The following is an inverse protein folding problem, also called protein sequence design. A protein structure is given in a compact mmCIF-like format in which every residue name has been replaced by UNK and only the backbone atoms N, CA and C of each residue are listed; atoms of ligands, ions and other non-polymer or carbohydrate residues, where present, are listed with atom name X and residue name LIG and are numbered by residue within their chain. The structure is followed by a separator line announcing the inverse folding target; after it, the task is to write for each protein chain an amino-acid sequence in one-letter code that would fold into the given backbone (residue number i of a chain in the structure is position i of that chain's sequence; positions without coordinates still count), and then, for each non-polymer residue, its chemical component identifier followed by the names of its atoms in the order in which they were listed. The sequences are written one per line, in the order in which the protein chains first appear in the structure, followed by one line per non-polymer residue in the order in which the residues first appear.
data_IF_340310994136
#
_entry.id   IF_340310994136
#
_cell.length_a   1.000
_cell.length_b   1.000
_cell.length_c   1.000
_cell.angle_alpha   90.00
_cell.angle_beta   90.00
_cell.angle_gamma   90.00
#
_symmetry.space_group_name_H-M   'P 1'
#
loop_
_entity.id
_entity.type
_entity.pdbx_description
1 polymer ?
#
# COMPACT_ATOMS: atom_id res chain seq x y z
N UNK A 1 25.67 1.70 -13.96
CA UNK A 1 25.19 0.67 -12.14
C UNK A 1 24.73 2.30 -11.17
N UNK A 2 24.30 2.02 -11.07
CA UNK A 2 23.13 2.56 -10.18
C UNK A 2 23.61 1.95 -8.89
N UNK A 3 24.03 2.41 -7.48
CA UNK A 3 25.24 1.85 -6.42
C UNK A 3 24.01 1.34 -5.98
N UNK A 4 23.93 -0.63 -5.54
CA UNK A 4 22.91 -0.94 -4.75
C UNK A 4 22.52 -0.08 -3.46
N UNK A 5 23.63 0.51 -2.76
CA UNK A 5 22.81 0.95 -1.56
C UNK A 5 22.09 2.71 -1.95
N UNK A 6 21.88 3.19 -3.29
CA UNK A 6 20.71 4.34 -3.23
C UNK A 6 19.00 3.16 -3.33
N UNK A 7 19.45 2.12 -3.95
CA UNK A 7 18.42 1.41 -4.41
C UNK A 7 17.63 1.01 -2.70
N UNK A 8 18.48 0.68 -1.75
CA UNK A 8 18.53 0.14 -0.43
C UNK A 8 17.19 1.09 0.51
N UNK A 9 18.14 2.49 0.08
CA UNK A 9 16.86 3.73 0.35
C UNK A 9 15.73 4.19 0.57
N UNK A 10 15.26 3.64 -1.08
CA UNK A 10 14.12 3.67 -1.66
C UNK A 10 13.36 2.82 -1.08
N UNK A 11 13.62 1.60 -0.31
CA UNK A 11 12.41 0.68 0.03
C UNK A 11 12.31 0.46 1.41
N UNK A 12 13.57 1.35 2.33
CA UNK A 12 13.67 1.25 3.63
C UNK A 12 12.81 2.74 4.32
N UNK A 13 12.80 3.69 3.16
CA UNK A 13 12.55 5.21 3.74
C UNK A 13 11.85 5.54 5.04
N UNK A 14 10.43 4.22 5.27
CA UNK A 14 9.49 4.48 6.04
C UNK A 14 8.98 3.31 7.16
N UNK A 15 10.35 2.11 7.25
CA UNK A 15 10.00 1.23 8.21
C UNK A 15 9.76 2.09 9.77
N UNK A 16 8.51 2.20 9.95
CA UNK A 16 7.97 2.16 11.54
C UNK A 16 8.21 0.77 12.09
N UNK A 17 9.47 1.40 12.97
CA UNK A 17 9.68 -0.05 13.76
C UNK A 17 8.29 0.26 14.93
N UNK A 18 7.57 -0.71 15.37
CA UNK A 18 6.44 -0.06 16.64
C UNK A 18 7.08 -0.50 17.88
N UNK A 19 6.73 -0.22 18.53
CA UNK A 19 7.38 0.11 19.68
C UNK A 19 8.71 0.60 19.51
N UNK A 20 9.21 1.29 19.19
CA UNK A 20 10.90 1.95 18.63
C UNK A 20 11.28 2.87 20.26
N UNK A 21 10.85 2.88 21.07
CA UNK A 21 10.93 2.92 22.63
C UNK A 21 11.67 2.14 23.12
N UNK A 22 10.59 1.26 23.08
CA UNK A 22 11.17 -0.20 24.33
C UNK A 22 12.41 -0.45 23.32
N UNK A 23 12.29 -0.70 21.91
CA UNK A 23 13.44 -1.62 21.70
C UNK A 23 14.49 -0.76 21.58
N UNK A 24 14.86 0.76 21.33
CA UNK A 24 16.09 1.49 21.64
C UNK A 24 16.91 1.30 22.83
N UNK A 25 16.16 0.66 23.70
CA UNK A 25 17.17 0.23 25.15
C UNK A 25 17.90 -1.12 24.59
N UNK A 26 17.13 -2.01 24.06
CA UNK A 26 18.07 -3.07 23.48
C UNK A 26 19.10 -2.82 22.33
N UNK A 27 18.69 -2.20 21.25
CA UNK A 27 19.77 -1.48 20.36
C UNK A 27 20.66 -0.93 20.92
N UNK A 28 20.17 -0.07 21.46
CA UNK A 28 21.95 1.15 22.58
C UNK A 28 22.53 0.08 22.88
N UNK A 29 22.26 -1.41 23.80
CA UNK A 29 22.77 -2.43 24.64
C UNK A 29 24.15 -2.87 24.01
N UNK A 30 23.90 -3.27 22.20
CA UNK A 30 23.89 -4.07 21.42
C UNK A 30 24.74 -3.40 20.42
N UNK A 31 24.98 -1.83 20.64
CA UNK A 31 25.83 -0.87 19.67
C UNK A 31 25.56 -1.23 18.20
N UNK A 32 23.94 -1.06 17.80
CA UNK A 32 23.69 -0.82 16.42
C UNK A 32 23.81 0.19 16.25
N UNK A 33 24.31 0.41 15.46
CA UNK A 33 24.59 1.69 14.74
C UNK A 33 23.34 1.98 13.92
N UNK A 34 22.52 2.93 14.03
CA UNK A 34 21.30 3.23 13.52
C UNK A 34 21.36 4.26 12.20
N UNK A 35 21.54 3.66 11.23
CA UNK A 35 21.17 4.81 10.15
C UNK A 35 19.52 5.87 10.82
N UNK A 36 19.96 6.62 11.02
CA UNK A 36 18.76 7.52 11.48
C UNK A 36 17.93 7.78 10.42
N UNK A 37 17.12 7.34 9.66
CA UNK A 37 15.99 7.66 8.91
C UNK A 37 15.08 8.56 9.29
N UNK A 38 15.08 9.60 8.72
CA UNK A 38 14.15 10.43 9.06
C UNK A 38 12.58 10.30 8.16
N UNK A 39 11.43 10.29 9.12
CA UNK A 39 10.44 10.40 8.72
C UNK A 39 10.54 11.32 7.47
N UNK A 40 9.98 11.22 6.35
CA UNK A 40 9.62 12.40 5.27
C UNK A 40 8.30 13.45 5.97
N UNK A 41 8.35 14.38 5.27
CA UNK A 41 7.06 15.66 5.95
C UNK A 41 5.88 14.85 4.87
N UNK A 42 4.70 14.53 5.34
CA UNK A 42 3.46 14.08 4.92
C UNK A 42 3.46 14.55 3.60
N UNK A 43 3.24 13.56 2.62
CA UNK A 43 3.07 14.01 1.05
C UNK A 43 2.40 14.77 0.54
N UNK A 44 2.49 16.14 -0.18
CA UNK A 44 1.86 16.32 -0.54
C UNK A 44 1.19 16.28 -1.93
N UNK A 45 -0.03 16.73 -1.91
CA UNK A 45 -0.45 15.77 -3.67
C UNK A 45 0.19 16.90 -4.19
N UNK A 46 0.61 16.05 -5.32
CA UNK A 46 1.62 16.23 -7.15
C UNK A 46 0.51 16.11 -7.60
N UNK A 47 0.88 17.34 -8.57
CA UNK A 47 -0.38 17.40 -9.62
C UNK A 47 -0.80 19.12 -9.47
N UNK A 48 -1.79 18.91 -10.37
CA UNK A 48 -2.31 20.47 -10.80
C UNK A 48 -4.18 20.72 -10.21
N UNK A 49 -4.73 21.35 -10.53
CA UNK A 49 -5.78 21.59 -10.01
C UNK A 49 -7.07 20.35 -10.58
N UNK A 50 -6.80 19.98 -12.02
CA UNK A 50 -7.25 18.20 -12.66
C UNK A 50 -7.05 17.15 -11.98
N UNK A 51 -5.81 17.53 -12.02
CA UNK A 51 -5.24 16.22 -11.49
C UNK A 51 -4.49 16.01 -10.67
N UNK A 52 -4.91 15.31 -9.65
CA UNK A 52 -4.52 14.93 -7.96
C UNK A 52 -3.90 13.65 -7.37
N UNK A 53 -2.75 13.73 -7.30
CA UNK A 53 -1.74 12.57 -7.65
C UNK A 53 -1.49 12.13 -6.12
N UNK A 54 -1.49 10.75 -5.57
CA UNK A 54 -1.27 10.44 -4.21
C UNK A 54 -0.43 9.82 -4.88
N UNK A 55 1.33 9.35 -4.15
CA UNK A 55 2.45 8.65 -4.42
C UNK A 55 2.57 7.81 -3.54
N UNK A 56 3.03 6.98 -3.77
CA UNK A 56 3.75 5.77 -2.77
C UNK A 56 4.66 5.12 -3.57
N UNK A 57 5.96 4.45 -2.73
CA UNK A 57 7.28 4.01 -3.22
C UNK A 57 7.25 2.87 -2.67
N UNK A 58 7.27 1.87 -3.92
CA UNK A 58 7.92 0.72 -3.62
C UNK A 58 6.38 -0.20 -2.20
N UNK A 59 7.27 -0.85 -1.68
CA UNK A 59 6.49 -1.34 -0.26
C UNK A 59 5.44 -0.82 0.42
N UNK A 60 5.87 0.49 0.18
CA UNK A 60 4.89 1.14 0.59
C UNK A 60 3.39 1.26 0.69
N UNK A 61 2.94 0.46 -0.85
CA UNK A 61 1.84 -0.04 -1.37
C UNK A 61 1.19 -0.65 -0.31
N UNK A 62 1.84 -1.90 0.47
CA UNK A 62 1.47 -3.30 1.64
C UNK A 62 0.80 -2.20 2.71
N UNK A 63 1.15 -0.90 3.10
CA UNK A 63 0.28 -0.44 4.18
C UNK A 63 -0.90 0.36 3.91
N UNK A 64 -1.99 -0.39 4.48
CA UNK A 64 -3.00 0.04 4.63
C UNK A 64 -3.29 1.84 4.65
N UNK A 65 -2.46 2.27 5.44
CA UNK A 65 -2.95 3.74 5.31
C UNK A 65 -1.46 4.33 4.63
N UNK A 66 -1.00 3.95 3.67
CA UNK A 66 0.02 4.66 2.82
C UNK A 66 -0.80 5.52 2.03
N UNK A 67 -2.18 5.92 1.68
CA UNK A 67 -2.89 6.40 0.82
C UNK A 67 -4.36 6.88 1.78
N UNK A 68 -4.05 6.42 2.56
CA UNK A 68 -5.49 7.05 4.01
C UNK A 68 -5.21 8.83 4.07
N UNK A 69 -3.98 8.97 3.80
CA UNK A 69 -3.19 10.08 4.58
C UNK A 69 -3.91 11.49 3.78
N UNK A 70 -3.48 11.28 2.61
CA UNK A 70 -3.43 12.21 1.55
C UNK A 70 -5.11 12.35 0.52
N UNK A 71 -5.85 11.21 1.14
CA UNK A 71 -6.89 10.66 0.31
C UNK A 71 -8.07 12.14 -0.24
N UNK A 72 -8.04 12.76 0.72
CA UNK A 72 -9.39 13.89 0.40
C UNK A 72 -9.83 14.47 -1.03
N UNK A 73 -8.80 14.66 -1.53
CA UNK A 73 -8.77 15.36 -2.68
C UNK A 73 -8.34 14.77 -4.10
N UNK A 74 -7.64 13.47 -3.48
CA UNK A 74 -7.11 12.53 -4.72
C UNK A 74 -7.70 12.18 -5.43
N UNK A 75 -7.36 12.47 -6.70
CA UNK A 75 -8.22 11.68 -7.87
C UNK A 75 -7.45 10.18 -8.61
N UNK A 76 -6.15 10.20 -8.55
CA UNK A 76 -5.20 8.94 -9.42
C UNK A 76 -3.95 8.66 -7.81
N UNK A 77 -3.85 7.59 -8.28
CA UNK A 77 -3.13 6.73 -7.55
C UNK A 77 -2.06 6.36 -8.04
N UNK A 78 -0.92 6.34 -7.79
CA UNK A 78 0.57 5.95 -8.61
C UNK A 78 1.65 5.70 -7.21
N UNK A 79 2.21 4.54 -7.88
CA UNK A 79 3.52 3.51 -7.29
C UNK A 79 4.49 3.34 -7.89
N UNK A 80 5.44 4.11 -7.44
CA UNK A 80 6.62 4.06 -8.19
C UNK A 80 7.48 2.94 -7.52
N UNK A 81 7.83 1.83 -8.28
CA UNK A 81 8.80 0.53 -7.42
C UNK A 81 9.83 -0.55 -8.33
N UNK A 82 10.51 -0.34 -7.41
CA UNK A 82 11.62 -1.71 -8.01
C UNK A 82 11.51 -3.02 -7.15
N UNK A 83 11.25 -4.30 -7.87
CA UNK A 83 10.56 -5.58 -7.70
C UNK A 83 11.89 -6.29 -7.81
N UNK A 84 13.53 -6.25 -8.10
CA UNK A 84 13.97 -6.72 -8.34
C UNK A 84 14.61 -7.77 -6.70
N UNK A 85 14.36 -7.43 -6.19
CA UNK A 85 14.25 -7.92 -4.10
C UNK A 85 13.50 -9.34 -4.62
N UNK A 86 12.80 -9.73 -5.24
CA UNK A 86 11.62 -10.69 -4.93
C UNK A 86 12.16 -11.36 -5.90
N UNK A 87 13.05 -11.19 -6.82
CA UNK A 87 14.02 -12.19 -7.87
C UNK A 87 13.08 -12.47 -9.19
N UNK A 88 12.78 -13.66 -9.52
CA UNK A 88 12.14 -13.93 -10.78
C UNK A 88 10.55 -14.66 -10.10
N UNK A 89 10.19 -14.86 -8.89
CA UNK A 89 9.53 -15.70 -7.91
C UNK A 89 7.86 -14.80 -8.13
N UNK A 90 7.32 -15.30 -7.12
CA UNK A 90 5.90 -14.80 -6.94
C UNK A 90 5.58 -13.37 -6.48
N UNK A 91 6.87 -12.61 -5.70
CA UNK A 91 6.66 -11.54 -5.53
C UNK A 91 6.18 -10.33 -6.18
N UNK A 92 6.87 -10.33 -7.30
CA UNK A 92 5.99 -9.02 -8.24
C UNK A 92 5.20 -9.12 -8.18
N UNK A 93 4.26 -10.49 -8.70
CA UNK A 93 2.98 -10.77 -9.05
C UNK A 93 2.18 -10.33 -7.55
N UNK A 94 2.39 -11.38 -6.44
CA UNK A 94 1.99 -10.31 -5.06
C UNK A 94 2.15 -9.18 -5.07
N UNK A 95 3.16 -8.48 -5.13
CA UNK A 95 3.02 -6.93 -4.72
C UNK A 95 2.36 -6.46 -6.19
N UNK A 96 1.94 -6.42 -7.22
CA UNK A 96 0.79 -6.19 -8.20
C UNK A 96 -0.21 -6.77 -7.22
N UNK A 97 -0.85 -7.60 -7.07
CA UNK A 97 -1.83 -7.54 -6.70
C UNK A 97 -2.11 -6.79 -5.42
N UNK A 98 -1.30 -6.60 -4.56
CA UNK A 98 -1.60 -5.76 -3.47
C UNK A 98 -2.32 -4.23 -4.01
N UNK A 99 -1.45 -3.53 -5.41
CA UNK A 99 -2.06 -2.45 -5.66
C UNK A 99 -3.48 -2.66 -6.54
N UNK A 100 -3.53 -3.61 -7.38
CA UNK A 100 -4.75 -4.19 -7.35
C UNK A 100 -6.21 -3.52 -6.09
N UNK A 101 -5.51 -4.18 -4.94
CA UNK A 101 -6.67 -3.99 -3.96
C UNK A 101 -6.66 -2.40 -3.52
N UNK A 102 -5.65 -1.45 -3.58
CA UNK A 102 -5.24 -0.51 -3.47
C UNK A 102 -6.33 0.17 -4.30
N UNK A 103 -6.10 0.26 -5.44
CA UNK A 103 -6.86 1.06 -6.77
C UNK A 103 -8.69 0.60 -6.23
N UNK A 104 -8.67 -0.84 -5.93
CA UNK A 104 -10.34 -1.29 -5.69
C UNK A 104 -10.74 -0.41 -4.51
N UNK A 105 -9.93 -0.32 -3.32
CA UNK A 105 -10.04 -0.04 -1.92
C UNK A 105 -10.46 1.84 -1.90
N UNK A 106 -9.85 2.12 -3.15
CA UNK A 106 -9.81 3.57 -2.87
C UNK A 106 -10.86 4.32 -3.95
N UNK A 107 -11.48 3.05 -5.13
CA UNK A 107 -12.26 3.63 -6.38
C UNK A 107 -11.57 4.38 -6.95
N UNK A 108 -9.93 3.91 -7.57
CA UNK A 108 -9.20 5.21 -8.20
C UNK A 108 -8.38 4.53 -9.27
N UNK A 109 -7.89 4.96 -10.36
CA UNK A 109 -6.80 4.41 -11.16
C UNK A 109 -5.64 4.22 -10.30
N UNK A 110 -5.24 3.41 -10.91
CA UNK A 110 -3.76 3.20 -10.12
C UNK A 110 -2.72 3.23 -11.15
N UNK A 111 -1.42 3.84 -11.46
CA UNK A 111 -0.55 3.72 -12.64
C UNK A 111 0.88 3.38 -11.41
N UNK A 112 1.12 2.29 -11.77
CA UNK A 112 2.27 1.76 -10.76
C UNK A 112 3.31 1.31 -12.19
N UNK A 113 4.27 2.08 -12.34
CA UNK A 113 6.13 2.15 -13.06
C UNK A 113 6.84 1.41 -12.36
N UNK A 114 7.48 0.37 -12.64
CA UNK A 114 8.36 -0.39 -12.05
C UNK A 114 9.79 -0.61 -12.95
N UNK A 115 11.00 -0.38 -12.31
CA UNK A 115 11.97 -0.35 -13.32
C UNK A 115 12.56 -1.88 -13.42
N UNK A 116 12.23 -2.57 -12.57
CA UNK A 116 12.33 -4.55 -12.41
C UNK A 116 11.15 -4.75 -11.81
N UNK A 117 9.94 -5.47 -12.88
CA UNK A 117 9.17 -5.86 -12.39
C UNK A 117 7.56 -5.88 -13.07
N UNK A 118 6.82 -5.57 -12.74
CA UNK A 118 5.12 -5.65 -13.27
C UNK A 118 4.79 -4.05 -13.38
N UNK A 119 4.95 -3.25 -14.47
CA UNK A 119 4.35 -2.05 -14.83
C UNK A 119 2.90 -2.09 -15.15
N UNK A 120 1.90 -1.63 -14.67
CA UNK A 120 0.10 -1.43 -15.06
C UNK A 120 -0.25 -0.24 -14.84
N UNK A 121 -1.70 -0.51 -15.31
CA UNK A 121 -1.98 0.85 -15.12
C UNK A 121 -3.16 -0.08 -15.00
N UNK A 122 -4.24 0.30 -13.94
CA UNK A 122 -5.21 -0.40 -12.98
C UNK A 122 -6.80 0.53 -12.58
N UNK A 123 -7.93 0.04 -13.04
CA UNK A 123 -8.84 1.05 -13.11
C UNK A 123 -9.15 0.43 -11.49
N UNK A 124 -10.33 1.22 -11.30
CA UNK A 124 -10.87 1.47 -10.14
C UNK A 124 -11.74 0.29 -9.19
N UNK A 125 -11.84 -0.57 -10.20
CA UNK A 125 -12.18 -2.20 -9.55
C UNK A 125 -10.94 -2.84 -9.52
N UNK A 126 -10.16 -2.56 -9.36
CA UNK A 126 -9.08 -3.44 -9.45
C UNK A 126 -8.56 -3.92 -10.44
N UNK A 127 -8.94 -3.95 -11.47
CA UNK A 127 -8.72 -4.79 -12.86
C UNK A 127 -7.46 -3.93 -13.63
N UNK A 128 -6.80 -5.10 -14.32
CA UNK A 128 -5.67 -4.31 -15.25
C UNK A 128 -5.86 -4.15 -16.30
N UNK A 129 -5.99 -3.31 -16.98
CA UNK A 129 -6.37 -2.69 -18.05
C UNK A 129 -4.94 -2.73 -18.98
N UNK A 130 -3.72 -2.58 -18.47
CA UNK A 130 -2.93 -2.49 -19.46
C UNK A 130 -1.48 -3.09 -18.56
N UNK A 131 -1.06 -3.50 -18.57
CA UNK A 131 0.86 -4.50 -18.34
C UNK A 131 1.88 -4.16 -19.35
N UNK A 132 2.83 -3.88 -18.48
CA UNK A 132 4.32 -4.68 -18.95
C UNK A 132 4.94 -5.61 -17.90
N UNK A 133 5.48 -6.78 -18.41
CA UNK A 133 6.07 -7.33 -17.65
C UNK A 133 7.33 -7.43 -17.49
N UNK A 134 8.36 -6.58 -17.34
CA UNK A 134 9.93 -6.46 -17.68
C UNK A 134 11.05 -7.63 -17.46
N UNK A 135 10.33 -8.52 -16.43
CA UNK A 135 11.02 -10.10 -15.76
C UNK A 135 11.12 -11.12 -16.79
N UNK A 136 10.13 -10.80 -17.49
CA UNK A 136 10.34 -11.60 -18.87
C UNK A 136 10.84 -11.58 -19.91
N UNK A 137 11.28 -10.36 -20.21
CA UNK A 137 11.22 -9.63 -21.82
C UNK A 137 13.14 -8.69 -21.83
N UNK A 138 13.87 -8.76 -21.89
CA UNK A 138 15.05 -8.19 -22.13
C UNK A 138 15.03 -6.70 -22.04
N UNK A 139 15.25 -6.06 -21.70
CA UNK A 139 15.21 -4.43 -21.55
C UNK A 139 14.93 -3.56 -22.68
N UNK A 140 13.90 -3.40 -23.66
CA UNK A 140 13.47 -2.27 -24.17
C UNK A 140 12.35 -1.58 -23.77
N UNK A 141 12.94 -0.30 -23.82
CA UNK A 141 11.69 0.58 -23.25
C UNK A 141 10.81 0.40 -23.52
N UNK A 142 9.78 0.19 -23.02
CA UNK A 142 8.08 0.02 -23.87
C UNK A 142 7.29 0.88 -22.45
N UNK A 143 6.13 1.63 -23.29
CA UNK A 143 5.49 2.57 -22.81
C UNK A 143 3.87 1.85 -23.03
N UNK A 144 3.21 2.37 -21.63
CA UNK A 144 1.89 2.09 -21.87
C UNK A 144 1.21 3.80 -21.88
N UNK A 145 0.24 3.84 -23.07
CA UNK A 145 -0.74 4.54 -23.10
C UNK A 145 -1.86 4.32 -23.40
N UNK A 146 -2.80 4.99 -22.53
CA UNK A 146 -4.16 4.39 -21.88
C UNK A 146 -4.81 5.93 -21.28
N UNK A 147 -6.42 5.95 -21.85
CA UNK A 147 -7.13 6.65 -21.67
C UNK A 147 -7.59 6.61 -19.98
N UNK A 148 -7.51 7.35 -18.94
CA UNK A 148 -8.07 6.97 -18.12
C UNK A 148 -9.33 8.06 -17.23
N UNK A 149 -10.05 7.32 -16.55
CA UNK A 149 -11.11 8.29 -16.21
C UNK A 149 -10.55 8.80 -14.77
N UNK A 150 -10.35 10.31 -14.33
CA UNK A 150 -10.11 10.78 -12.83
C UNK A 150 -11.51 10.74 -12.01
N UNK A 151 -11.17 9.83 -11.06
CA UNK A 151 -12.43 9.93 -9.95
C UNK A 151 -12.06 10.40 -8.74
N UNK A 152 -12.96 11.37 -8.73
CA UNK A 152 -12.67 12.21 -6.88
C UNK A 152 -13.85 11.58 -6.34
N UNK A 153 -13.90 12.06 -5.05
CA UNK A 153 -14.60 11.57 -4.05
C UNK A 153 -14.08 10.22 -2.72
N UNK A 154 -14.53 10.07 -1.84
CA UNK A 154 -13.66 8.85 -0.97
C UNK A 154 -14.87 7.57 -0.83
N UNK A 155 -13.79 6.52 -0.52
CA UNK A 155 -14.39 5.19 -0.56
C UNK A 155 -14.85 5.25 1.06
N UNK A 156 -16.08 4.27 2.02
CA UNK A 156 -16.26 4.33 3.31
C UNK A 156 -15.22 3.69 3.60
N UNK A 157 -14.09 2.70 3.26
CA UNK A 157 -12.96 2.46 3.75
C UNK A 157 -12.03 3.26 3.59
N UNK A 158 -11.73 4.28 2.75
CA UNK A 158 -10.59 5.26 2.79
C UNK A 158 -10.92 6.34 3.72
N UNK A 159 -12.14 6.35 4.30
CA UNK A 159 -12.66 7.33 5.39
C UNK A 159 -12.30 6.39 7.00
N UNK A 160 -12.73 5.23 7.02
CA UNK A 160 -12.74 4.25 7.69
C UNK A 160 -11.53 3.40 7.90
N UNK A 161 -11.37 3.21 7.04
CA UNK A 161 -9.92 1.99 6.81
C UNK A 161 -10.50 0.36 7.62
N UNK A 162 -10.15 -0.17 8.42
CA UNK A 162 -10.48 -1.80 8.87
C UNK A 162 -11.56 -1.19 10.34
N UNK A 163 -11.44 -0.16 10.75
CA UNK A 163 -12.32 0.28 11.86
C UNK A 163 -13.84 -0.56 11.84
N UNK A 164 -15.03 0.05 10.86
CA UNK A 164 -16.33 -0.67 10.98
C UNK A 164 -15.75 -2.37 11.06
N UNK A 165 -15.25 -2.94 10.24
CA UNK A 165 -15.42 -4.27 10.34
C UNK A 165 -14.79 -4.66 11.79
N UNK A 166 -14.16 -4.66 12.12
CA UNK A 166 -13.43 -4.89 13.81
C UNK A 166 -14.32 -4.80 14.19
N UNK A 167 -15.47 -3.49 14.51
CA UNK A 167 -16.89 -3.13 15.25
C UNK A 167 -17.63 -4.16 14.90
N UNK A 168 -17.96 -4.71 13.75
CA UNK A 168 -19.20 -5.39 13.57
C UNK A 168 -18.98 -6.70 13.86
N UNK A 169 -16.92 -7.17 14.08
CA UNK A 169 -16.72 -8.55 14.51
C UNK A 169 -16.92 -8.50 15.96
N UNK A 170 -16.61 -7.39 16.62
CA UNK A 170 -16.73 -6.84 17.95
C UNK A 170 -18.13 -7.34 18.72
N UNK A 171 -19.30 -6.76 17.61
CA UNK A 171 -20.37 -6.59 18.41
C UNK A 171 -21.17 -8.32 18.13
N UNK A 172 -20.69 -9.16 16.82
CA UNK A 172 -21.34 -10.25 16.92
C UNK A 172 -20.43 -11.34 17.64
N UNK A 173 -19.33 -10.90 18.66
CA UNK A 173 -18.71 -11.72 19.37
C UNK A 173 -19.44 -11.37 20.82
N UNK A 174 -19.75 -10.33 20.99
CA UNK A 174 -20.95 -10.12 22.27
C UNK A 174 -22.49 -10.99 22.25
N UNK A 175 -23.08 -10.86 20.77
CA UNK A 175 -24.52 -10.86 20.81
C UNK A 175 -24.18 -12.66 21.01
N UNK A 176 -23.08 -13.30 20.28
CA UNK A 176 -22.69 -14.64 20.28
C UNK A 176 -22.74 -15.17 21.70
N UNK A 177 -21.74 -14.72 22.27
CA UNK A 177 -22.04 -14.80 23.84
C UNK A 177 -23.15 -14.68 24.87
N UNK A 178 -23.77 -13.66 24.66
CA UNK A 178 -25.32 -13.23 25.87
C UNK A 178 -25.83 -14.56 25.07
N UNK A 179 -26.26 -14.68 23.70
CA UNK A 179 -27.47 -15.93 23.35
C UNK A 179 -26.47 -17.56 23.59
N UNK A 180 -25.39 -17.31 23.67
CA UNK A 180 -24.40 -18.81 24.55
C UNK A 180 -25.36 -18.91 26.16
N UNK A 181 -25.34 -17.51 26.72
CA UNK A 181 -25.39 -17.69 28.17
C UNK A 181 -26.78 -17.68 28.39
N UNK A 182 -27.88 -17.14 27.65
CA UNK A 182 -29.21 -17.27 27.43
C UNK A 182 -29.78 -19.00 27.40
N UNK A 183 -28.98 -19.65 26.93
CA UNK A 183 -29.35 -20.76 26.15
C UNK A 183 -28.85 -22.05 27.93
N UNK A 184 -27.87 -21.49 28.44
CA UNK A 184 -27.26 -22.48 29.34
C UNK A 184 -28.32 -21.97 30.81
N UNK A 185 -28.92 -20.67 30.63
CA UNK A 185 -29.77 -20.66 31.62
C UNK A 185 -31.73 -21.32 31.65
N UNK A 186 -31.70 -21.65 30.61
CA UNK A 186 -33.12 -22.28 30.22
C UNK A 186 -33.16 -23.79 30.23
N UNK A 187 -31.53 -24.25 30.12
CA UNK A 187 -31.52 -26.06 30.88
C UNK A 187 -31.55 -26.35 32.02
N UNK A 188 -31.43 -25.38 33.19
CA UNK A 188 -31.53 -25.77 34.76
C UNK A 188 -33.37 -25.51 34.95
#
# INVERSE_FOLDING_TARGET
HEDPRRQRQMCIRDRYVPFSGFFSIFFDFFNFNRPQILSGEKNDLIGNDLIKISSVICYEIAYQNAFLSNNKNTNLLFNASNDNWFGTGLGPHQHLQIARFRAAEHQKYLVRSTSTGISALINHQGQIISKIDTMVRESKSEAIEESIVLRSGQTPYANFGKFPFLFTLVIIFFLSAILKFRKDEKVI
#
